data_IF_782590675639
#
_entry.id   IF_782590675639
#
_cell.length_a   1.000
_cell.length_b   1.000
_cell.length_c   1.000
_cell.angle_alpha   90.00
_cell.angle_beta   90.00
_cell.angle_gamma   90.00
#
_symmetry.space_group_name_H-M   'P 1'
#
loop_
_entity.id
_entity.type
_entity.pdbx_description
1 polymer ?
#
# COMPACT_ATOMS: atom_id res chain seq x y z
N UNK A 1 -46.74 -30.22 -68.40
CA UNK A 1 -47.05 -29.92 -67.08
C UNK A 1 -46.11 -29.13 -66.71
N UNK A 2 -46.42 -28.20 -66.00
CA UNK A 2 -45.65 -26.82 -64.91
C UNK A 2 -44.58 -27.08 -64.43
N UNK A 3 -43.63 -27.02 -64.00
CA UNK A 3 -43.09 -26.55 -62.97
C UNK A 3 -41.55 -25.41 -63.02
N UNK A 4 -41.68 -24.60 -63.19
CA UNK A 4 -41.36 -23.49 -62.08
C UNK A 4 -39.48 -23.58 -61.67
N UNK A 5 -38.75 -22.52 -62.26
CA UNK A 5 -37.13 -22.00 -61.66
C UNK A 5 -36.95 -22.12 -60.38
N UNK A 6 -35.85 -22.54 -59.73
CA UNK A 6 -35.39 -21.52 -58.82
C UNK A 6 -34.09 -21.07 -59.09
N UNK A 7 -33.33 -20.03 -58.79
CA UNK A 7 -32.57 -19.42 -58.91
C UNK A 7 -31.91 -19.23 -57.36
N UNK A 8 -30.79 -19.22 -56.89
CA UNK A 8 -30.30 -18.56 -56.15
C UNK A 8 -28.99 -17.69 -56.10
N UNK A 9 -29.48 -16.57 -55.47
CA UNK A 9 -29.13 -15.46 -55.05
C UNK A 9 -27.92 -15.55 -53.94
N UNK A 10 -26.36 -15.31 -54.51
CA UNK A 10 -25.43 -15.19 -53.02
C UNK A 10 -25.95 -13.53 -52.53
N UNK A 11 -25.86 -13.66 -50.98
CA UNK A 11 -25.81 -12.83 -50.74
C UNK A 11 -24.66 -12.41 -50.52
N UNK A 12 -24.22 -11.20 -51.17
CA UNK A 12 -22.77 -10.41 -50.84
C UNK A 12 -22.97 -9.41 -49.54
N UNK A 13 -22.39 -9.76 -48.43
CA UNK A 13 -22.08 -9.21 -47.00
C UNK A 13 -21.12 -8.33 -46.88
N UNK A 14 -21.41 -6.99 -47.18
CA UNK A 14 -20.60 -6.02 -47.07
C UNK A 14 -20.03 -6.05 -45.55
N UNK A 15 -19.12 -5.68 -44.69
CA UNK A 15 -18.86 -5.51 -43.41
C UNK A 15 -18.36 -4.40 -43.20
N UNK A 16 -19.00 -3.66 -42.49
CA UNK A 16 -19.08 -1.87 -42.08
C UNK A 16 -17.24 -2.01 -41.54
N UNK A 17 -16.67 -1.79 -42.01
CA UNK A 17 -15.04 -0.97 -41.50
C UNK A 17 -15.73 -0.43 -39.63
N UNK A 18 -15.32 -0.89 -39.01
CA UNK A 18 -15.26 -0.27 -37.68
C UNK A 18 -13.84 0.67 -37.73
N UNK A 19 -13.80 2.24 -37.68
CA UNK A 19 -12.88 3.16 -37.37
C UNK A 19 -12.78 3.31 -35.68
N UNK A 20 -12.28 2.48 -35.32
CA UNK A 20 -11.45 2.45 -34.25
C UNK A 20 -10.33 3.88 -34.48
N UNK A 21 -11.19 5.47 -33.48
CA UNK A 21 -10.78 6.47 -33.60
C UNK A 21 -9.38 6.01 -32.46
N UNK A 22 -8.65 5.33 -33.18
CA UNK A 22 -7.33 5.48 -31.70
C UNK A 22 -6.67 7.40 -31.93
N UNK A 23 -6.98 7.76 -31.32
CA UNK A 23 -6.48 9.16 -30.76
C UNK A 23 -5.01 8.63 -30.69
N UNK A 24 -4.49 9.17 -31.56
CA UNK A 24 -2.96 8.67 -31.14
C UNK A 24 -1.92 9.68 -30.36
N UNK A 25 -2.65 9.54 -29.07
CA UNK A 25 -2.02 10.22 -27.77
C UNK A 25 -0.43 11.25 -28.15
N UNK A 26 -0.58 11.94 -28.09
CA UNK A 26 0.70 13.19 -28.06
C UNK A 26 1.69 12.35 -27.74
N UNK A 27 2.94 11.85 -28.29
CA UNK A 27 3.82 11.45 -27.60
C UNK A 27 4.86 12.02 -26.65
N UNK A 28 5.49 12.05 -25.78
CA UNK A 28 6.65 13.10 -24.44
C UNK A 28 7.12 12.51 -25.52
N UNK A 29 8.53 13.05 -25.05
CA UNK A 29 9.66 13.14 -25.93
C UNK A 29 10.78 13.43 -24.53
N UNK A 30 10.07 14.75 -23.49
CA UNK A 30 11.41 15.17 -23.23
C UNK A 30 10.70 15.22 -21.36
N UNK A 31 11.47 15.27 -20.56
CA UNK A 31 11.13 15.83 -18.96
C UNK A 31 11.31 16.94 -18.63
N UNK A 32 10.51 17.64 -18.09
CA UNK A 32 10.75 18.80 -17.25
C UNK A 32 11.06 18.91 -15.75
N UNK A 33 10.47 17.97 -15.12
CA UNK A 33 10.25 17.50 -13.53
C UNK A 33 10.60 16.08 -13.81
N UNK A 34 11.70 15.41 -12.76
CA UNK A 34 11.83 14.38 -12.22
C UNK A 34 12.44 14.35 -11.26
N UNK A 35 11.29 13.58 -10.31
CA UNK A 35 11.99 13.76 -8.67
C UNK A 35 11.68 12.76 -8.10
N UNK A 36 12.39 12.35 -6.89
CA UNK A 36 12.23 11.09 -6.46
C UNK A 36 12.09 11.96 -4.61
N UNK A 37 10.77 11.27 -3.98
CA UNK A 37 10.49 11.64 -2.58
C UNK A 37 9.71 10.98 -1.53
N UNK A 38 9.64 10.83 -0.09
CA UNK A 38 8.46 10.21 0.55
C UNK A 38 8.25 11.01 1.32
N UNK A 39 6.83 10.32 1.95
CA UNK A 39 6.06 11.07 3.10
C UNK A 39 6.15 12.67 2.58
N UNK A 40 5.13 13.19 1.17
CA UNK A 40 5.36 14.60 0.71
C UNK A 40 6.20 15.37 1.02
N UNK A 41 7.39 15.04 1.16
CA UNK A 41 8.14 16.25 1.74
C UNK A 41 8.83 16.13 0.11
N UNK A 42 9.26 17.66 0.11
CA UNK A 42 9.73 18.86 -0.76
C UNK A 42 11.24 19.13 -0.98
N UNK A 43 12.06 18.42 -0.03
CA UNK A 43 13.60 18.17 -0.04
C UNK A 43 13.62 16.85 -0.67
N UNK A 44 14.88 17.15 -1.70
CA UNK A 44 15.68 16.46 -2.34
C UNK A 44 16.53 15.31 -1.85
N UNK A 45 16.85 14.43 -1.68
CA UNK A 45 18.06 13.72 -1.31
C UNK A 45 18.05 13.26 0.04
N UNK A 46 16.49 13.23 0.36
CA UNK A 46 15.78 12.85 1.74
C UNK A 46 16.19 11.35 1.95
N UNK A 47 16.65 11.40 3.55
CA UNK A 47 16.45 9.96 4.24
C UNK A 47 15.77 9.06 4.85
N UNK A 48 14.83 8.25 4.38
CA UNK A 48 13.85 7.45 5.19
C UNK A 48 14.20 5.98 5.86
N UNK A 49 13.70 6.03 6.93
CA UNK A 49 14.00 4.73 7.97
C UNK A 49 13.13 4.06 8.03
N UNK A 50 13.63 2.19 7.88
CA UNK A 50 12.47 1.37 7.82
C UNK A 50 13.51 0.37 8.43
N UNK A 51 12.04 -0.37 9.72
CA UNK A 51 12.64 -1.71 10.75
C UNK A 51 13.09 -2.82 9.63
N UNK A 52 13.85 -3.26 9.46
CA UNK A 52 14.45 -4.71 8.47
C UNK A 52 13.85 -5.77 8.81
N UNK A 53 13.00 -5.96 9.35
CA UNK A 53 12.18 -6.75 9.69
C UNK A 53 10.81 -7.29 8.36
N UNK A 54 10.95 -6.95 7.42
CA UNK A 54 10.35 -7.35 6.24
C UNK A 54 8.83 -6.84 6.69
N UNK A 55 8.56 -5.96 7.36
CA UNK A 55 7.03 -6.06 7.98
C UNK A 55 6.96 -4.49 8.02
N UNK A 56 7.58 -3.79 7.53
CA UNK A 56 7.64 -2.05 7.43
C UNK A 56 7.82 -1.95 6.01
N UNK A 57 7.31 -0.89 5.35
CA UNK A 57 7.35 -0.24 4.01
C UNK A 57 7.89 1.35 3.73
N UNK A 58 8.58 2.04 3.52
CA UNK A 58 8.38 3.08 2.86
C UNK A 58 7.82 3.39 1.81
N UNK A 59 6.96 4.53 1.52
CA UNK A 59 6.49 4.85 0.92
C UNK A 59 7.47 6.05 -0.50
N UNK A 60 7.36 5.28 -1.90
CA UNK A 60 8.36 5.86 -2.36
C UNK A 60 7.92 6.56 -3.20
N UNK A 61 7.65 8.34 -3.65
CA UNK A 61 6.97 9.25 -4.28
C UNK A 61 7.81 9.40 -5.97
N UNK A 62 7.32 9.17 -6.83
CA UNK A 62 8.23 9.53 -7.64
C UNK A 62 7.08 10.85 -8.70
N UNK A 63 7.82 11.90 -8.56
CA UNK A 63 6.45 13.02 -9.43
C UNK A 63 7.55 13.54 -10.89
N UNK A 64 7.15 13.50 -11.25
CA UNK A 64 6.91 13.75 -13.30
C UNK A 64 6.76 14.45 -13.45
N UNK A 65 6.87 15.12 -14.68
CA UNK A 65 5.96 16.47 -15.87
C UNK A 65 6.83 16.09 -16.91
N UNK A 66 6.13 15.49 -17.95
CA UNK A 66 6.56 15.04 -18.86
C UNK A 66 6.03 16.14 -19.95
N UNK A 67 6.99 15.86 -21.18
CA UNK A 67 6.40 17.08 -22.27
C UNK A 67 6.71 16.46 -24.04
N UNK A 68 6.03 17.28 -24.73
CA UNK A 68 6.30 16.93 -26.28
C UNK A 68 6.81 16.94 -27.41
N UNK A 69 7.40 16.91 -28.31
CA UNK A 69 8.20 17.42 -29.16
C UNK A 69 8.71 19.15 -29.42
N UNK A 70 6.94 19.66 -29.20
CA UNK A 70 6.39 21.15 -29.21
C UNK A 70 6.54 21.62 -28.07
N UNK A 71 7.41 21.01 -26.83
CA UNK A 71 7.66 21.28 -24.92
C UNK A 71 6.51 21.67 -24.67
N UNK A 72 5.47 21.18 -25.04
CA UNK A 72 3.79 21.22 -24.20
C UNK A 72 4.05 20.36 -23.29
N UNK A 73 3.51 20.71 -22.01
CA UNK A 73 3.30 19.65 -20.84
C UNK A 73 2.00 18.63 -21.75
N UNK A 74 2.49 17.02 -21.36
CA UNK A 74 1.26 16.21 -21.53
C UNK A 74 1.47 14.74 -20.36
N UNK A 75 0.13 14.24 -20.17
CA UNK A 75 0.15 13.35 -19.80
C UNK A 75 0.39 11.95 -19.93
N UNK A 76 1.23 11.47 -19.00
CA UNK A 76 1.62 10.34 -19.29
C UNK A 76 0.48 8.80 -19.30
N UNK A 77 0.37 8.35 -19.48
CA UNK A 77 -0.80 6.79 -19.84
C UNK A 77 -0.73 6.51 -18.37
N UNK A 78 -1.06 5.72 -17.96
CA UNK A 78 -1.11 4.71 -16.78
C UNK A 78 -0.08 3.23 -17.40
N UNK A 79 -0.36 3.21 -18.26
CA UNK A 79 1.19 2.12 -18.49
C UNK A 79 2.49 2.54 -18.76
N UNK A 80 2.62 3.91 -19.29
CA UNK A 80 4.24 4.91 -19.66
C UNK A 80 4.51 4.69 -17.84
N UNK A 81 3.58 5.57 -16.86
CA UNK A 81 3.96 5.19 -15.63
C UNK A 81 4.36 4.57 -14.62
N UNK A 82 3.57 2.39 -15.24
CA UNK A 82 4.21 1.87 -14.63
C UNK A 82 5.47 1.24 -15.29
N UNK A 83 6.03 1.56 -16.15
CA UNK A 83 7.55 1.63 -17.14
C UNK A 83 8.53 2.72 -16.11
N UNK A 84 7.94 3.38 -14.89
CA UNK A 84 9.14 3.64 -14.11
C UNK A 84 9.67 2.50 -13.22
N UNK A 85 11.46 2.51 -13.44
CA UNK A 85 11.58 1.52 -12.93
C UNK A 85 12.70 2.50 -11.64
N UNK A 86 12.85 1.45 -11.00
CA UNK A 86 13.81 1.90 -9.65
C UNK A 86 15.10 1.10 -9.80
N UNK A 87 16.23 1.82 -9.31
CA UNK A 87 17.80 1.84 -9.32
C UNK A 87 18.27 2.04 -8.40
N UNK A 88 19.81 1.67 -8.21
CA UNK A 88 20.92 2.07 -7.10
C UNK A 88 21.46 3.24 -7.60
N UNK A 89 21.08 4.51 -6.85
CA UNK A 89 21.73 6.14 -7.32
C UNK A 89 23.32 5.47 -7.92
N UNK A 90 23.78 5.11 -7.18
CA UNK A 90 25.44 4.91 -7.94
C UNK A 90 25.69 4.29 -8.71
N UNK A 91 25.14 3.22 -9.07
CA UNK A 91 25.27 2.05 -9.84
C UNK A 91 24.55 2.21 -11.18
N UNK A 92 23.25 2.44 -10.93
CA UNK A 92 22.35 2.44 -12.21
C UNK A 92 21.61 1.23 -12.34
N UNK A 93 22.17 0.05 -11.31
CA UNK A 93 21.56 -1.35 -11.56
C UNK A 93 19.90 -1.25 -10.72
N UNK A 94 18.97 -2.12 -11.57
CA UNK A 94 18.15 -1.90 -11.23
C UNK A 94 17.54 -2.85 -10.12
N UNK A 95 16.64 -2.22 -8.99
CA UNK A 95 16.10 -2.83 -7.69
C UNK A 95 15.03 -3.59 -7.85
N UNK A 96 14.73 -4.30 -7.59
CA UNK A 96 13.21 -5.49 -7.64
C UNK A 96 12.63 -6.14 -6.33
N UNK A 97 12.91 -4.68 -5.63
CA UNK A 97 12.11 -5.09 -4.24
C UNK A 97 11.16 -3.89 -4.01
N UNK A 98 10.88 -3.42 -4.56
CA UNK A 98 9.64 -2.12 -4.58
C UNK A 98 8.24 -2.85 -5.09
N UNK A 99 7.09 -2.89 -4.26
CA UNK A 99 5.48 -3.13 -4.52
C UNK A 99 5.22 -1.82 -5.09
N UNK A 100 4.04 -2.24 -6.18
CA UNK A 100 3.02 -1.26 -6.53
C UNK A 100 1.90 -1.61 -5.36
N UNK A 101 1.60 -2.15 -5.03
CA UNK A 101 0.77 -2.41 -3.05
C UNK A 101 1.13 -2.19 -2.20
N UNK A 102 0.55 -1.16 -1.08
CA UNK A 102 0.74 -1.41 0.33
C UNK A 102 0.52 -2.10 0.60
N UNK A 103 1.32 -3.18 1.88
CA UNK A 103 0.69 -3.92 2.22
C UNK A 103 -0.38 -3.63 3.60
N UNK A 104 -1.43 -3.86 3.68
CA UNK A 104 -2.61 -3.06 4.58
C UNK A 104 -1.81 -3.66 6.14
N UNK A 105 -1.00 -4.75 6.35
CA UNK A 105 -0.73 -4.91 8.17
C UNK A 105 0.12 -4.28 8.09
N UNK A 106 1.48 -3.34 6.81
CA UNK A 106 2.24 -2.69 7.03
C UNK A 106 2.48 -1.56 7.63
N UNK A 107 3.38 -0.64 8.31
CA UNK A 107 3.57 0.50 8.79
C UNK A 107 4.50 1.13 8.60
N UNK A 108 4.92 2.38 8.26
CA UNK A 108 5.63 3.20 8.19
C UNK A 108 6.50 3.50 9.52
N UNK A 109 7.91 3.62 9.30
CA UNK A 109 8.61 3.33 10.68
C UNK A 109 7.79 5.00 11.10
N UNK A 110 7.84 5.02 12.14
CA UNK A 110 7.52 6.00 13.41
C UNK A 110 8.50 7.29 13.58
N UNK A 111 8.60 8.35 12.59
CA UNK A 111 9.49 9.21 12.76
C UNK A 111 9.11 10.15 13.98
N UNK A 112 9.20 9.83 14.95
CA UNK A 112 8.46 10.33 16.52
C UNK A 112 8.85 11.56 16.96
N UNK A 113 8.80 12.51 15.51
CA UNK A 113 9.12 13.92 15.56
C UNK A 113 8.50 14.44 14.29
N UNK A 114 8.07 13.95 13.55
CA UNK A 114 7.52 14.82 12.34
C UNK A 114 6.46 14.94 12.26
N UNK A 115 5.34 14.65 13.14
CA UNK A 115 4.07 15.34 13.35
C UNK A 115 4.24 16.25 14.49
N UNK A 116 4.70 17.01 14.22
CA UNK A 116 3.98 18.33 15.26
C UNK A 116 2.31 18.32 14.64
N UNK A 117 2.17 18.01 15.68
CA UNK A 117 0.25 17.97 15.66
C UNK A 117 -0.41 18.83 14.43
N UNK A 118 -1.33 18.09 14.19
CA UNK A 118 -2.90 18.07 13.71
C UNK A 118 -3.52 16.71 14.13
N UNK A 119 -4.39 17.17 14.74
CA UNK A 119 -5.62 15.53 15.09
C UNK A 119 -6.77 15.81 14.08
N UNK A 120 -6.17 14.92 13.08
CA UNK A 120 -7.59 13.80 13.11
C UNK A 120 -7.46 12.74 12.58
N UNK A 121 -8.30 11.61 12.88
CA UNK A 121 -7.89 10.58 12.62
C UNK A 121 -9.42 10.08 11.90
N UNK A 122 -8.87 10.24 10.96
CA UNK A 122 -9.89 9.23 9.59
C UNK A 122 -9.14 8.11 8.94
N UNK A 123 -9.02 7.00 9.58
CA UNK A 123 -8.61 5.84 8.94
C UNK A 123 -9.25 5.50 7.25
N UNK A 124 -8.92 6.37 6.47
CA UNK A 124 -9.42 6.49 4.64
C UNK A 124 -8.92 5.30 4.34
N UNK A 125 -9.22 4.33 4.02
CA UNK A 125 -9.52 3.30 3.52
C UNK A 125 -8.31 3.69 2.01
N UNK A 126 -7.64 3.44 0.93
CA UNK A 126 -7.18 3.35 -0.37
C UNK A 126 -8.88 3.14 -0.99
N UNK A 127 -9.35 4.19 -1.23
CA UNK A 127 -9.76 4.92 -2.32
C UNK A 127 -9.46 5.15 -3.37
N UNK A 128 -9.37 5.22 -4.67
CA UNK A 128 -9.13 5.97 -5.97
C UNK A 128 -9.20 7.49 -5.57
N UNK A 129 -7.73 7.97 -5.95
CA UNK A 129 -7.56 9.44 -6.10
C UNK A 129 -8.84 10.04 -6.97
N UNK A 130 -9.93 10.63 -6.54
CA UNK A 130 -10.95 11.86 -6.98
C UNK A 130 -10.03 12.91 -6.98
N UNK A 131 -10.26 13.22 -8.41
CA UNK A 131 -9.88 14.47 -9.19
C UNK A 131 -10.17 15.66 -7.98
N UNK A 132 -9.33 16.49 -7.67
CA UNK A 132 -9.57 17.34 -6.45
C UNK A 132 -9.43 18.79 -8.25
N UNK A 133 -10.69 19.02 -8.64
CA UNK A 133 -10.82 20.37 -9.51
C UNK A 133 -10.45 21.68 -8.88
N UNK A 134 -9.09 21.97 -8.75
CA UNK A 134 -8.95 23.44 -8.48
C UNK A 134 -8.25 24.03 -9.74
N UNK A 135 -9.56 25.05 -10.19
CA UNK A 135 -9.52 25.73 -11.11
C UNK A 135 -8.04 26.80 -11.00
N UNK A 136 -6.93 26.18 -11.59
CA UNK A 136 -5.98 27.05 -12.14
C UNK A 136 -5.35 26.09 -13.15
N UNK A 137 -4.53 26.75 -14.27
CA UNK A 137 -4.28 25.88 -14.87
C UNK A 137 -2.68 25.82 -15.47
N UNK A 138 -2.35 25.49 -14.02
CA UNK A 138 -1.01 24.66 -13.51
C UNK A 138 -1.50 23.29 -14.37
N UNK A 139 -1.13 22.83 -15.35
CA UNK A 139 -0.87 21.34 -15.22
C UNK A 139 -0.55 20.61 -13.73
N UNK A 140 -1.33 19.95 -13.27
CA UNK A 140 -0.20 19.07 -12.04
C UNK A 140 0.60 17.95 -12.92
N UNK A 141 1.91 18.35 -11.85
CA UNK A 141 2.68 17.08 -12.09
C UNK A 141 2.24 15.60 -11.81
N UNK A 142 2.53 14.76 -12.52
CA UNK A 142 1.70 13.29 -12.17
C UNK A 142 2.66 12.97 -10.98
N UNK A 143 1.99 12.01 -10.10
CA UNK A 143 3.12 11.21 -9.48
C UNK A 143 2.36 9.65 -9.41
N UNK A 144 3.19 8.62 -8.94
CA UNK A 144 3.64 7.20 -8.51
C UNK A 144 3.59 7.30 -7.44
N UNK A 145 3.50 6.10 -6.77
CA UNK A 145 3.58 5.43 -5.06
C UNK A 145 4.29 4.19 -5.71
N UNK A 146 5.57 4.00 -4.66
CA UNK A 146 6.01 2.51 -4.97
C UNK A 146 6.37 2.42 -3.35
N UNK A 147 6.13 0.96 -2.79
CA UNK A 147 6.42 0.77 -1.60
C UNK A 147 7.85 0.29 -1.44
N UNK A 148 8.48 0.00 -0.59
CA UNK A 148 10.25 -0.73 -0.63
C UNK A 148 9.84 -0.78 0.97
N UNK A 149 10.46 -2.47 1.25
CA UNK A 149 10.78 -2.90 2.06
C UNK A 149 11.99 -4.20 2.35
N UNK A 150 13.01 -4.03 3.04
CA UNK A 150 13.99 -4.64 3.34
C UNK A 150 13.95 -5.50 4.84
N UNK A 151 14.51 -6.27 4.61
CA UNK A 151 15.33 -7.29 5.71
C UNK A 151 16.38 -7.11 6.16
N UNK A 152 17.68 -6.41 4.85
CA UNK A 152 19.21 -6.38 4.79
C UNK A 152 19.19 -5.59 5.66
N UNK A 153 20.38 -5.49 6.26
CA UNK A 153 21.36 -3.79 6.86
C UNK A 153 21.53 -2.54 6.09
N UNK A 154 21.84 -3.18 4.47
CA UNK A 154 22.65 -2.89 3.66
C UNK A 154 21.37 -0.71 3.58
N UNK A 155 22.23 0.10 3.77
CA UNK A 155 21.69 1.16 2.81
C UNK A 155 21.26 1.37 1.82
N UNK A 156 20.39 1.59 1.07
CA UNK A 156 20.24 1.77 -0.33
C UNK A 156 20.08 3.51 -0.56
N UNK A 157 20.30 3.64 -1.49
CA UNK A 157 20.56 5.16 -1.96
C UNK A 157 19.58 4.72 -3.05
N UNK A 158 18.09 5.24 -3.35
CA UNK A 158 17.19 4.68 -4.91
C UNK A 158 16.80 6.22 -5.59
N UNK A 159 16.67 5.65 -7.23
CA UNK A 159 16.37 7.01 -7.95
C UNK A 159 15.80 5.86 -8.93
N UNK A 160 15.66 6.64 -9.80
CA UNK A 160 14.09 6.06 -10.75
C UNK A 160 14.84 6.62 -12.30
N UNK A 161 14.02 5.67 -13.00
CA UNK A 161 14.37 6.07 -14.29
C UNK A 161 13.13 5.60 -15.30
N UNK A 162 12.59 5.84 -16.38
CA UNK A 162 11.92 5.96 -17.78
C UNK A 162 12.24 6.00 -18.72
N UNK A 163 11.87 5.46 -19.68
CA UNK A 163 12.35 5.44 -21.46
C UNK A 163 11.28 5.97 -21.83
N UNK A 164 11.46 6.84 -22.76
CA UNK A 164 10.48 7.75 -23.53
C UNK A 164 10.08 6.41 -24.57
N UNK A 165 8.91 6.78 -25.29
CA UNK A 165 8.88 6.20 -26.64
C UNK A 165 9.68 6.22 -27.60
N UNK A 166 10.23 7.03 -27.96
CA UNK A 166 11.56 7.34 -29.32
C UNK A 166 13.01 6.96 -28.19
N UNK A 167 12.77 5.63 -27.28
CA UNK A 167 13.91 5.23 -26.78
C UNK A 167 15.07 5.86 -25.81
N UNK A 168 14.80 7.04 -25.48
CA UNK A 168 15.54 7.88 -24.63
C UNK A 168 15.18 7.99 -23.06
N UNK A 169 16.46 7.11 -22.76
CA UNK A 169 16.45 6.98 -20.96
C UNK A 169 16.34 8.19 -20.17
N UNK A 170 15.43 8.57 -19.60
CA UNK A 170 16.04 10.04 -18.35
C UNK A 170 16.19 8.94 -16.90
N UNK A 171 17.28 9.44 -16.02
CA UNK A 171 17.42 8.87 -14.87
C UNK A 171 17.73 9.91 -13.60
N UNK A 172 16.90 9.79 -12.59
CA UNK A 172 17.67 10.68 -11.68
C UNK A 172 19.18 10.79 -10.63
N UNK A 173 19.54 9.67 -11.66
CA UNK A 173 20.97 9.13 -10.76
C UNK A 173 22.48 10.48 -11.21
N UNK A 174 22.13 11.65 -11.87
CA UNK A 174 23.31 12.15 -12.09
C UNK A 174 23.75 13.01 -11.11
N UNK A 175 24.28 12.92 -10.37
CA UNK A 175 25.28 13.48 -9.11
C UNK A 175 26.46 14.73 -9.45
N UNK A 176 26.80 15.10 -10.96
CA UNK A 176 26.89 16.39 -11.56
C UNK A 176 26.49 17.36 -11.97
N UNK A 177 24.87 17.25 -11.57
CA UNK A 177 23.79 18.25 -11.34
C UNK A 177 23.46 18.48 -10.41
N UNK A 178 22.55 20.09 -10.07
CA UNK A 178 22.33 20.20 -9.02
C UNK A 178 20.97 19.63 -8.29
N UNK A 179 21.01 19.18 -7.42
CA UNK A 179 20.20 18.19 -6.35
C UNK A 179 18.55 19.36 -6.80
N UNK A 180 17.47 18.00 -7.23
CA UNK A 180 16.03 18.43 -7.57
C UNK A 180 15.18 17.69 -8.68
N UNK A 181 14.02 18.33 -8.81
CA UNK A 181 13.28 17.52 -10.14
C UNK A 181 13.80 18.32 -11.25
N UNK A 182 14.16 19.73 -11.24
CA UNK A 182 14.32 20.65 -12.57
C UNK A 182 15.57 19.87 -13.26
N UNK A 183 15.77 19.71 -14.68
CA UNK A 183 16.71 19.27 -15.65
C UNK A 183 18.05 20.31 -15.44
N UNK A 184 19.23 19.82 -15.51
CA UNK A 184 20.26 20.52 -16.10
C UNK A 184 20.81 20.01 -16.82
N UNK A 185 20.83 20.76 -18.37
CA UNK A 185 20.97 19.74 -19.88
C UNK A 185 20.91 18.25 -20.00
N UNK A 186 19.52 18.52 -19.81
CA UNK A 186 18.48 16.82 -19.97
C UNK A 186 18.64 16.20 -18.69
N UNK A 187 19.75 16.36 -17.85
CA UNK A 187 19.90 15.21 -15.97
C UNK A 187 19.28 15.97 -15.30
N UNK A 188 19.25 14.93 -13.84
CA UNK A 188 18.47 15.32 -12.97
C UNK A 188 19.27 14.35 -11.86
N UNK A 189 18.99 15.25 -10.83
CA UNK A 189 19.86 14.74 -9.30
C UNK A 189 18.88 14.63 -8.17
N UNK A 190 18.15 13.20 -7.94
CA UNK A 190 17.19 13.07 -7.03
C UNK A 190 16.82 11.44 -6.58
N UNK A 191 16.95 11.71 -4.90
CA UNK A 191 16.97 10.12 -4.66
C UNK A 191 16.56 10.16 -3.17
N UNK A 192 16.15 8.98 -3.04
CA UNK A 192 15.71 8.74 -1.76
C UNK A 192 16.86 7.40 -1.04
N UNK A 193 17.41 8.16 0.15
CA UNK A 193 18.51 6.93 1.14
C UNK A 193 17.80 6.37 1.91
N UNK A 194 17.39 5.46 1.89
CA UNK A 194 16.73 4.19 3.44
C UNK A 194 17.74 3.48 4.12
N UNK A 195 17.83 4.02 4.89
CA UNK A 195 18.38 3.82 6.15
C UNK A 195 17.52 2.62 7.00
N UNK A 196 18.00 1.12 7.23
CA UNK A 196 17.66 0.30 7.54
C UNK A 196 17.54 0.09 8.95
N UNK A 197 17.05 0.18 9.97
CA UNK A 197 16.63 0.19 11.61
C UNK A 197 16.68 -1.15 11.89
N UNK A 198 17.36 -1.65 13.26
CA UNK A 198 17.31 -2.56 13.86
C UNK A 198 15.94 -2.84 14.54
N UNK A 199 15.14 -3.81 14.73
CA UNK A 199 13.74 -3.82 15.26
C UNK A 199 13.87 -4.24 16.32
N UNK A 200 12.94 -3.02 17.18
CA UNK A 200 13.24 -3.48 18.78
C UNK A 200 12.58 -4.54 18.81
N UNK A 201 12.58 -5.22 20.06
CA UNK A 201 12.13 -6.36 20.57
C UNK A 201 11.38 -5.90 21.85
N UNK A 202 10.62 -6.28 22.03
CA UNK A 202 9.46 -5.77 23.49
C UNK A 202 9.68 -7.19 24.41
N UNK A 203 9.74 -7.12 25.18
CA UNK A 203 9.03 -8.31 26.64
C UNK A 203 7.81 -7.75 27.07
N UNK A 204 7.46 -9.19 27.48
CA UNK A 204 6.30 -9.00 28.24
C UNK A 204 5.27 -7.61 29.07
N UNK A 205 6.92 -7.34 29.71
CA UNK A 205 6.41 -6.15 30.57
C UNK A 205 6.41 -4.66 29.71
N UNK A 206 6.23 -4.48 28.31
CA UNK A 206 6.08 -3.73 27.58
C UNK A 206 4.37 -3.27 27.18
N UNK A 207 3.85 -4.63 27.75
CA UNK A 207 1.86 -4.90 27.17
C UNK A 207 1.16 -4.38 28.59
N UNK A 208 0.32 -4.43 28.76
CA UNK A 208 -0.90 -4.33 29.60
C UNK A 208 -2.12 -5.41 28.92
N UNK A 209 -2.64 -5.91 29.93
CA UNK A 209 -3.52 -7.00 29.87
C UNK A 209 -4.80 -6.36 30.52
N UNK A 210 -5.89 -6.11 29.98
CA UNK A 210 -7.35 -5.38 30.39
C UNK A 210 -8.43 -6.40 30.28
N UNK A 211 -8.96 -6.84 31.29
CA UNK A 211 -9.92 -8.26 31.27
C UNK A 211 -11.30 -6.69 31.39
N UNK A 212 -12.11 -7.33 30.57
CA UNK A 212 -14.02 -7.10 30.49
C UNK A 212 -14.53 -8.18 30.48
N UNK A 213 -15.96 -7.93 31.13
CA UNK A 213 -16.63 -9.13 31.23
C UNK A 213 -17.64 -8.42 29.89
N UNK A 214 -17.60 -9.21 28.71
CA UNK A 214 -18.40 -8.58 27.59
C UNK A 214 -19.74 -9.46 27.74
N UNK A 215 -19.58 -10.43 28.25
CA UNK A 215 -21.89 -10.44 28.46
C UNK A 215 -21.11 -12.12 29.25
N UNK A 216 -22.10 -12.04 30.54
CA UNK A 216 -22.04 -13.52 30.99
C UNK A 216 -24.30 -13.81 31.45
N UNK A 217 -24.46 -15.15 31.15
CA UNK A 217 -25.94 -15.89 31.71
C UNK A 217 -25.59 -16.85 31.94
N UNK A 218 -26.17 -18.03 32.39
CA UNK A 218 -26.32 -18.87 32.89
C UNK A 218 -26.10 -20.17 32.32
N UNK A 219 -25.50 -19.73 30.94
CA UNK A 219 -24.87 -21.20 29.92
C UNK A 219 -23.64 -20.35 29.28
N UNK A 220 -23.32 -19.27 29.49
CA UNK A 220 -21.95 -18.22 28.94
C UNK A 220 -21.27 -17.53 29.84
N UNK A 221 -20.07 -17.49 29.80
CA UNK A 221 -19.35 -16.45 30.69
C UNK A 221 -18.42 -16.16 29.46
N UNK A 222 -18.64 -14.93 29.09
CA UNK A 222 -17.12 -14.72 28.16
C UNK A 222 -16.77 -13.74 28.30
N UNK A 223 -15.07 -13.39 28.84
CA UNK A 223 -14.04 -12.56 29.12
C UNK A 223 -13.20 -12.46 27.77
N UNK A 224 -13.03 -10.99 27.77
CA UNK A 224 -12.94 -10.79 26.97
C UNK A 224 -11.19 -10.04 27.10
N UNK A 225 -9.68 -10.10 26.71
CA UNK A 225 -8.78 -10.24 27.27
C UNK A 225 -7.72 -9.17 26.39
N UNK A 226 -8.37 -7.76 26.48
CA UNK A 226 -7.55 -6.59 25.32
C UNK A 226 -6.34 -6.67 26.02
N UNK A 227 -4.96 -6.64 25.20
CA UNK A 227 -3.84 -6.72 25.01
C UNK A 227 -3.43 -5.31 24.26
N UNK A 228 -2.43 -4.28 24.85
CA UNK A 228 -2.12 -3.57 24.26
C UNK A 228 -0.68 -3.14 24.86
N UNK A 229 0.08 -2.07 23.92
CA UNK A 229 1.27 -1.40 24.61
C UNK A 229 1.18 -0.61 24.96
N UNK A 230 2.01 -0.43 27.00
CA UNK A 230 1.59 0.68 27.61
C UNK A 230 2.53 1.86 27.20
N UNK A 231 3.55 1.93 26.35
CA UNK A 231 3.69 3.08 25.57
C UNK A 231 2.75 3.28 24.52
N UNK A 232 1.74 4.51 24.61
CA UNK A 232 0.77 4.97 22.97
C UNK A 232 1.10 5.18 21.75
N UNK A 233 2.59 5.32 22.00
CA UNK A 233 3.10 5.36 20.71
C UNK A 233 3.31 3.89 19.49
N UNK A 234 3.33 3.13 20.14
CA UNK A 234 2.74 1.78 19.68
C UNK A 234 1.65 1.09 19.64
N UNK A 235 1.57 0.31 18.36
CA UNK A 235 0.52 0.00 18.24
C UNK A 235 0.79 -1.40 17.54
N UNK A 236 -0.34 -2.84 17.94
CA UNK A 236 -0.29 -4.00 17.49
C UNK A 236 -0.88 -3.80 16.20
N UNK A 237 -0.08 -4.11 15.35
CA UNK A 237 -0.50 -4.21 13.79
C UNK A 237 -0.89 -5.70 13.27
N UNK A 238 -0.35 -6.88 13.54
CA UNK A 238 -0.04 -7.99 13.12
C UNK A 238 0.12 -8.63 14.59
N UNK A 239 -0.10 -10.44 14.93
CA UNK A 239 0.46 -11.38 15.58
C UNK A 239 0.33 -12.66 15.20
N UNK A 240 1.48 -13.58 15.85
CA UNK A 240 1.36 -14.75 14.62
C UNK A 240 1.25 -15.39 15.94
N UNK A 241 0.59 -16.54 15.66
CA UNK A 241 0.17 -17.46 16.77
C UNK A 241 1.02 -18.70 16.51
N UNK A 242 1.83 -19.14 17.07
CA UNK A 242 2.87 -20.46 16.83
C UNK A 242 2.01 -22.05 17.49
N UNK A 243 1.47 -21.86 18.40
CA UNK A 243 1.06 -23.51 18.68
C UNK A 243 -0.22 -23.79 17.92
N UNK A 244 -1.32 -22.87 17.87
CA UNK A 244 -2.65 -23.22 17.27
C UNK A 244 -2.29 -22.44 16.30
N UNK A 245 -3.55 -22.45 15.13
CA UNK A 245 -3.91 -21.56 14.14
C UNK A 245 -4.59 -20.49 14.92
N UNK A 246 -4.47 -18.96 14.55
CA UNK A 246 -4.91 -17.83 15.00
C UNK A 246 -6.96 -18.21 14.48
N UNK A 247 -7.29 -17.72 15.61
CA UNK A 247 -9.42 -17.45 15.55
C UNK A 247 -9.47 -18.62 15.93
N UNK A 248 -8.92 -20.02 16.45
CA UNK A 248 -8.87 -21.63 17.29
C UNK A 248 -9.09 -21.35 18.43
N UNK A 249 -9.63 -22.55 19.30
CA UNK A 249 -9.38 -22.69 20.62
C UNK A 249 -7.85 -23.19 20.48
N UNK A 250 -7.49 -22.25 21.57
CA UNK A 250 -5.79 -22.70 22.21
C UNK A 250 -5.90 -23.53 23.03
N UNK A 251 -6.69 -23.16 24.16
CA UNK A 251 -7.54 -24.29 25.33
C UNK A 251 -8.52 -24.50 25.67
N UNK A 252 -8.89 -25.63 25.73
CA UNK A 252 -10.14 -26.34 26.89
C UNK A 252 -10.04 -26.82 27.38
N UNK A 253 -10.61 -26.71 28.77
CA UNK A 253 -10.51 -27.62 29.82
C UNK A 253 -11.72 -27.71 30.53
N UNK A 254 -12.50 -28.79 31.14
CA UNK A 254 -13.51 -28.69 32.07
C UNK A 254 -12.84 -28.61 33.26
N UNK A 255 -13.68 -27.69 34.01
CA UNK A 255 -13.89 -27.02 35.39
C UNK A 255 -15.50 -27.46 36.25
N UNK A 256 -15.22 -28.97 37.50
CA UNK A 256 -16.27 -29.02 37.56
C UNK A 256 -17.54 -29.35 36.79
N UNK A 257 -18.82 -28.50 36.65
CA UNK A 257 -19.86 -28.16 35.51
C UNK A 257 -19.49 -27.38 34.67
N UNK A 258 -18.62 -26.41 34.33
CA UNK A 258 -17.92 -26.15 33.14
C UNK A 258 -17.08 -26.39 32.28
N UNK A 259 -17.20 -26.27 31.02
CA UNK A 259 -16.00 -26.31 29.82
C UNK A 259 -15.66 -24.76 29.76
N UNK A 260 -14.22 -24.73 30.12
CA UNK A 260 -13.49 -23.62 29.61
C UNK A 260 -12.75 -23.42 28.85
N UNK A 261 -12.92 -22.71 27.37
CA UNK A 261 -12.27 -22.13 26.32
C UNK A 261 -11.71 -21.12 26.41
N UNK A 262 -10.59 -20.80 25.80
CA UNK A 262 -9.67 -20.21 25.46
C UNK A 262 -9.76 -19.83 24.00
N UNK A 263 -9.56 -18.47 22.87
CA UNK A 263 -9.44 -18.45 21.97
C UNK A 263 -8.58 -17.23 21.82
N UNK A 264 -7.60 -16.69 21.07
CA UNK A 264 -7.02 -16.29 20.20
C UNK A 264 -7.13 -15.61 19.75
N UNK A 265 -7.57 -14.43 18.72
CA UNK A 265 -7.77 -13.53 18.06
C UNK A 265 -6.73 -13.06 17.34
N UNK A 266 -6.18 -13.27 15.84
CA UNK A 266 -5.85 -13.00 15.02
C UNK A 266 -5.69 -11.03 15.19
N UNK A 267 -4.72 -9.95 15.77
CA UNK A 267 -4.66 -8.49 15.42
C UNK A 267 -4.54 -7.80 14.54
N UNK A 268 -5.14 -8.23 13.24
CA UNK A 268 -5.06 -7.95 12.42
C UNK A 268 -6.11 -6.93 11.40
N UNK A 269 -7.57 -7.34 11.94
CA UNK A 269 -8.79 -6.24 11.74
C UNK A 269 -9.85 -6.73 12.58
N UNK A 270 -10.66 -5.20 12.82
CA UNK A 270 -11.43 -5.13 13.81
C UNK A 270 -12.69 -6.30 13.03
N UNK A 271 -13.57 -6.97 14.02
CA UNK A 271 -14.52 -7.58 13.47
C UNK A 271 -15.46 -8.48 14.49
N UNK A 272 -16.58 -8.77 13.96
CA UNK A 272 -17.67 -9.40 15.31
C UNK A 272 -17.14 -10.76 15.10
N UNK A 273 -17.32 -11.39 16.16
CA UNK A 273 -17.36 -12.79 16.26
C UNK A 273 -18.46 -13.82 17.25
N UNK A 274 -19.22 -14.34 16.35
CA UNK A 274 -20.02 -15.76 17.03
C UNK A 274 -19.41 -16.79 17.58
N UNK A 275 -19.75 -16.67 19.10
CA UNK A 275 -19.35 -18.23 19.62
C UNK A 275 -20.88 -19.06 19.55
N UNK A 276 -21.00 -20.13 19.45
CA UNK A 276 -21.94 -20.98 19.45
C UNK A 276 -21.73 -22.46 20.58
N UNK A 277 -22.83 -22.87 21.16
CA UNK A 277 -22.41 -23.89 21.91
C UNK A 277 -22.89 -25.21 20.64
N UNK A 278 -22.24 -26.09 21.24
CA UNK A 278 -22.70 -27.61 20.34
C UNK A 278 -23.24 -28.29 21.00
N UNK A 279 -24.34 -28.19 22.24
CA UNK A 279 -24.98 -28.29 22.83
C UNK A 279 -26.16 -28.98 21.90
N UNK A 280 -26.87 -30.81 21.13
CA UNK A 280 -28.08 -30.50 20.59
C UNK A 280 -29.51 -30.13 20.75
N UNK A 281 -29.43 -29.63 22.08
CA UNK A 281 -31.01 -29.59 22.41
C UNK A 281 -30.99 -27.43 22.75
N UNK A 282 -29.78 -26.86 22.67
CA UNK A 282 -29.90 -25.48 22.93
C UNK A 282 -28.46 -24.88 22.40
N UNK A 283 -29.09 -24.16 20.99
CA UNK A 283 -27.98 -23.48 20.88
C UNK A 283 -28.16 -22.04 21.01
N UNK A 284 -27.18 -21.73 22.14
CA UNK A 284 -26.49 -20.23 22.20
C UNK A 284 -25.69 -19.79 21.48
N UNK A 285 -25.73 -18.40 21.00
CA UNK A 285 -24.86 -17.97 20.38
C UNK A 285 -24.51 -16.25 21.16
N UNK A 286 -23.91 -16.14 20.92
CA UNK A 286 -22.99 -14.59 21.64
C UNK A 286 -22.02 -13.97 20.68
N UNK A 287 -21.97 -13.17 20.58
CA UNK A 287 -21.20 -12.09 19.69
C UNK A 287 -20.94 -10.93 20.14
N UNK A 288 -19.50 -10.60 19.80
CA UNK A 288 -18.69 -9.75 20.61
C UNK A 288 -17.58 -8.92 19.33
N UNK A 289 -17.13 -8.05 19.66
CA UNK A 289 -15.83 -7.27 18.62
C UNK A 289 -14.61 -7.54 19.41
N UNK A 290 -13.92 -8.20 18.27
CA UNK A 290 -12.23 -8.34 18.33
C UNK A 290 -11.57 -7.15 18.01
N UNK A 291 -10.19 -6.71 18.27
CA UNK A 291 -9.25 -5.94 17.59
C UNK A 291 -9.90 -4.35 17.75
N UNK A 292 -11.05 -4.32 18.51
CA UNK A 292 -11.66 -2.96 18.99
C UNK A 292 -11.19 -2.12 20.22
N UNK A 293 -10.36 -1.34 20.56
CA UNK A 293 -9.78 -1.17 22.00
C UNK A 293 -11.12 0.07 22.16
N UNK A 294 -11.69 -0.10 23.47
CA UNK A 294 -12.40 0.23 23.66
C UNK A 294 -12.19 1.15 24.98
N UNK A 295 -10.73 1.09 25.63
CA UNK A 295 -9.68 1.81 26.52
C UNK A 295 -10.14 3.69 26.17
N UNK A 296 -10.45 4.27 27.29
CA UNK A 296 -10.93 5.77 28.23
C UNK A 296 -9.65 6.19 28.05
#
# INVERSE_FOLDING_TARGET
>A
MKKDKNGTHEPSSVVPGALTNQESGVSWATLSWFQITYNQRTQDNSTAHVYRNGRQQVPITVIIEARNANNEIVTLENGELERISFCHYQTGIELSTLSQTRHPEYDYYPESTLYTSEPDRTDSSSQPIDEVKSKENTVQRQQIIRWYTTTSPDTVRIAASITSPNGDTFHTHSPEVDSGGKPTGGKFNSSLTVQPQTPIVFGASAFNAFRRDANGNDHFDVDLYDIYFINPQYKIRNSVHYTVQADKWHYSWNKSDSNKVQTAYKADRCRIVTFKTFVPTNNYSITFYVNEFFGK
#
